data_IF_419575051267
#
_entry.id   IF_419575051267
#
_cell.length_a   1.000
_cell.length_b   1.000
_cell.length_c   1.000
_cell.angle_alpha   90.00
_cell.angle_beta   90.00
_cell.angle_gamma   90.00
#
_symmetry.space_group_name_H-M   'P 1'
#
loop_
_entity.id
_entity.type
_entity.pdbx_description
1 polymer ?
#
# COMPACT_ATOMS: atom_id res chain seq x y z
N UNK A 1 11.91 7.50 18.83
CA UNK A 1 12.26 8.64 18.45
C UNK A 1 11.56 9.25 17.14
N UNK A 2 10.85 10.30 16.67
CA UNK A 2 10.56 10.09 15.55
C UNK A 2 11.32 11.23 14.76
N UNK A 3 12.00 10.53 13.21
CA UNK A 3 12.95 11.44 12.76
C UNK A 3 12.38 12.48 12.30
N UNK A 4 13.15 13.02 11.84
CA UNK A 4 12.98 14.63 10.98
C UNK A 4 11.99 14.33 9.33
N UNK A 5 10.95 13.72 9.30
CA UNK A 5 10.30 13.42 8.35
C UNK A 5 9.18 14.69 8.19
N UNK A 6 8.25 15.01 6.70
CA UNK A 6 8.51 16.13 5.82
C UNK A 6 6.74 16.33 7.00
N UNK A 7 6.45 15.83 7.69
CA UNK A 7 5.64 16.19 8.78
C UNK A 7 5.81 16.89 10.22
N UNK A 8 7.15 16.91 10.57
CA UNK A 8 7.20 17.40 11.54
C UNK A 8 8.61 18.43 11.57
N UNK A 9 8.82 18.36 9.96
CA UNK A 9 9.94 19.93 9.49
C UNK A 9 9.62 20.87 8.94
N UNK A 10 9.75 22.15 9.55
CA UNK A 10 9.38 23.82 9.04
C UNK A 10 10.18 24.37 8.59
N UNK A 11 9.85 25.75 7.52
CA UNK A 11 10.78 26.55 7.34
C UNK A 11 11.37 25.94 6.12
N UNK A 12 12.71 26.67 6.25
CA UNK A 12 13.73 26.03 5.24
C UNK A 12 13.90 24.58 5.08
N UNK A 13 13.85 23.82 6.21
CA UNK A 13 14.37 22.00 6.02
C UNK A 13 12.89 21.41 5.17
N UNK A 14 11.52 22.06 5.81
CA UNK A 14 10.06 21.73 4.68
C UNK A 14 10.29 21.90 3.17
N UNK A 15 11.04 23.30 3.37
CA UNK A 15 10.96 23.66 1.95
C UNK A 15 12.09 22.31 1.01
N UNK A 16 13.28 22.42 1.85
CA UNK A 16 14.38 21.28 1.28
C UNK A 16 13.84 19.90 0.97
N UNK A 17 12.92 19.21 1.98
CA UNK A 17 12.86 18.00 1.66
C UNK A 17 11.93 17.59 1.13
N UNK A 18 10.48 18.83 0.93
CA UNK A 18 9.43 19.00 0.04
C UNK A 18 9.51 18.54 -1.56
N UNK A 19 11.23 19.45 -1.73
CA UNK A 19 11.64 19.51 -2.88
C UNK A 19 12.23 18.24 -3.68
N UNK A 20 13.29 17.42 -2.63
CA UNK A 20 13.71 16.25 -2.84
C UNK A 20 12.51 15.15 -3.06
N UNK A 21 11.43 15.10 -2.14
CA UNK A 21 10.72 13.95 -2.83
C UNK A 21 9.85 14.36 -3.72
N UNK A 22 9.41 15.70 -4.39
CA UNK A 22 8.48 15.87 -5.42
C UNK A 22 8.60 15.01 -6.78
N UNK A 23 9.56 15.05 -7.30
CA UNK A 23 9.66 13.96 -8.39
C UNK A 23 9.17 12.54 -8.15
N UNK A 24 9.56 11.89 -6.70
CA UNK A 24 8.72 10.53 -7.03
C UNK A 24 7.61 10.93 -7.05
N UNK A 25 6.52 11.70 -7.06
CA UNK A 25 5.56 11.89 -6.98
C UNK A 25 4.60 12.89 -8.35
N UNK A 26 5.99 12.23 -9.36
CA UNK A 26 5.50 13.34 -10.92
C UNK A 26 4.15 12.25 -11.54
N UNK A 27 3.37 12.89 -12.28
CA UNK A 27 2.32 11.82 -13.35
C UNK A 27 2.70 10.71 -13.61
N UNK A 28 4.12 10.56 -13.97
CA UNK A 28 4.44 9.76 -14.33
C UNK A 28 4.71 8.87 -14.05
N UNK A 29 5.35 9.13 -12.59
CA UNK A 29 5.49 8.17 -11.78
C UNK A 29 3.95 7.57 -10.85
N UNK A 30 3.42 8.41 -10.93
CA UNK A 30 1.94 8.11 -10.50
C UNK A 30 0.89 7.19 -10.47
N UNK A 31 1.21 6.93 -12.87
CA UNK A 31 0.76 6.42 -13.15
C UNK A 31 1.21 4.64 -12.77
N UNK A 32 2.47 4.79 -12.58
CA UNK A 32 3.09 3.38 -12.36
C UNK A 32 2.90 2.76 -11.05
N UNK A 33 2.56 4.05 -10.48
CA UNK A 33 2.11 3.47 -8.67
C UNK A 33 0.69 3.07 -9.36
N UNK A 34 -0.43 3.53 -9.36
CA UNK A 34 -2.04 3.58 -9.58
C UNK A 34 -1.89 2.22 -10.40
N UNK A 35 -1.25 1.92 -11.71
CA UNK A 35 -1.28 0.00 -11.56
C UNK A 35 -0.88 -0.51 -10.90
N UNK A 36 0.40 -0.62 -10.07
CA UNK A 36 0.60 -1.45 -8.46
C UNK A 36 -0.52 -1.22 -7.78
N UNK A 37 -1.34 -0.08 -7.48
CA UNK A 37 -2.55 -0.17 -6.66
C UNK A 37 -3.55 -1.08 -7.48
N UNK A 38 -3.59 -0.93 -8.44
CA UNK A 38 -4.59 -1.48 -9.28
C UNK A 38 -4.46 -2.92 -8.97
N UNK A 39 -3.36 -3.32 -9.22
CA UNK A 39 -2.48 -5.34 -9.33
C UNK A 39 -2.91 -5.69 -7.83
N UNK A 40 -2.78 -4.92 -6.96
CA UNK A 40 -2.64 -5.60 -5.38
C UNK A 40 -4.66 -5.68 -4.85
N UNK A 41 -5.39 -4.99 -5.33
CA UNK A 41 -6.53 -4.76 -4.96
C UNK A 41 -7.51 -5.75 -5.98
N UNK A 42 -6.86 -5.83 -7.15
CA UNK A 42 -7.11 -7.28 -8.05
C UNK A 42 -7.00 -8.30 -7.40
N UNK A 43 -5.89 -8.46 -7.09
CA UNK A 43 -5.42 -9.70 -6.24
C UNK A 43 -6.16 -10.73 -5.10
N UNK A 44 -6.53 -9.00 -3.90
CA UNK A 44 -7.46 -9.29 -3.31
C UNK A 44 -9.13 -10.00 -3.87
N UNK A 45 -9.26 -9.55 -4.59
CA UNK A 45 -10.79 -9.91 -5.29
C UNK A 45 -10.86 -11.41 -5.86
N UNK A 46 -9.31 -11.40 -6.73
CA UNK A 46 -9.13 -13.00 -6.87
C UNK A 46 -8.90 -13.93 -5.77
N UNK A 47 -8.51 -13.84 -4.58
CA UNK A 47 -8.79 -14.65 -3.35
C UNK A 47 -9.93 -14.90 -2.87
N UNK A 48 -10.78 -13.22 -2.76
CA UNK A 48 -12.33 -13.73 -2.36
C UNK A 48 -12.97 -14.46 -3.28
N UNK A 49 -12.80 -14.29 -5.03
CA UNK A 49 -13.38 -15.70 -5.61
C UNK A 49 -13.00 -16.67 -5.55
N UNK A 50 -11.63 -17.17 -5.25
CA UNK A 50 -11.35 -18.53 -4.79
C UNK A 50 -12.09 -18.97 -3.11
N UNK A 51 -12.14 -18.21 -2.38
CA UNK A 51 -12.36 -18.09 -1.67
C UNK A 51 -14.46 -18.57 -1.77
N UNK A 52 -14.71 -18.00 -2.83
CA UNK A 52 -16.30 -17.67 -2.81
C UNK A 52 -16.02 -19.26 -3.64
N UNK A 53 -15.34 -19.81 -4.51
CA UNK A 53 -15.63 -20.56 -4.97
C UNK A 53 -15.32 -21.93 -4.39
N UNK A 54 -14.91 -22.14 -3.41
CA UNK A 54 -14.64 -23.08 -2.53
C UNK A 54 -15.81 -23.65 -1.46
N UNK A 55 -16.82 -22.36 -1.16
CA UNK A 55 -17.90 -22.18 -0.64
C UNK A 55 -18.69 -23.51 -0.86
N UNK A 56 -19.23 -24.04 0.32
CA UNK A 56 -20.46 -25.20 0.25
C UNK A 56 -21.77 -24.03 -0.33
N UNK A 57 -21.98 -23.03 0.57
CA UNK A 57 -23.05 -22.38 0.46
C UNK A 57 -23.66 -21.18 -0.94
N UNK A 58 -22.44 -21.21 -1.29
CA UNK A 58 -22.52 -20.08 -2.15
C UNK A 58 -22.25 -19.07 -2.22
N UNK A 59 -22.10 -19.13 -1.05
CA UNK A 59 -21.49 -17.25 -0.53
C UNK A 59 -20.19 -17.37 0.70
N UNK A 60 -19.58 -16.32 0.62
CA UNK A 60 -18.45 -15.96 1.93
C UNK A 60 -18.82 -14.34 2.54
N UNK A 61 -18.38 -14.91 3.83
CA UNK A 61 -18.50 -13.14 5.00
C UNK A 61 -17.47 -12.97 5.05
N UNK A 62 -17.17 -10.95 4.30
CA UNK A 62 -15.86 -10.76 4.30
C UNK A 62 -16.02 -9.50 5.70
N UNK A 63 -14.80 -9.38 6.35
CA UNK A 63 -14.53 -8.49 7.29
C UNK A 63 -13.80 -7.40 6.89
N UNK A 64 -14.48 -6.40 6.25
CA UNK A 64 -13.88 -5.57 5.20
C UNK A 64 -12.78 -4.72 5.89
N UNK A 65 -12.87 -4.63 7.06
CA UNK A 65 -11.75 -3.92 7.66
C UNK A 65 -10.46 -4.25 7.72
N UNK A 66 -10.29 -5.88 7.99
CA UNK A 66 -9.11 -6.53 8.18
C UNK A 66 -8.49 -6.95 6.42
N UNK A 67 -9.64 -6.82 5.70
CA UNK A 67 -9.17 -6.43 4.24
C UNK A 67 -8.33 -5.21 4.05
N UNK A 68 -9.14 -4.57 4.22
CA UNK A 68 -8.61 -3.35 3.87
C UNK A 68 -7.41 -2.52 4.70
N UNK A 69 -6.78 -2.85 5.71
CA UNK A 69 -5.74 -3.22 6.19
C UNK A 69 -4.52 -4.19 5.65
N UNK A 70 -4.99 -5.27 5.35
CA UNK A 70 -4.62 -6.00 4.30
C UNK A 70 -3.72 -5.34 2.93
N UNK A 71 -4.26 -4.52 2.45
CA UNK A 71 -4.65 -4.41 1.11
C UNK A 71 -3.91 -3.00 1.01
N UNK A 72 -4.27 -1.73 2.14
CA UNK A 72 -3.33 -1.09 2.23
C UNK A 72 -1.79 -1.01 2.63
N UNK A 73 -1.56 -2.34 3.51
CA UNK A 73 -0.09 -2.62 3.62
C UNK A 73 0.52 -3.07 2.83
N UNK A 74 -0.13 -3.88 1.73
CA UNK A 74 0.44 -4.37 0.51
C UNK A 74 1.09 -3.36 -0.36
N UNK A 75 -0.18 -2.36 -0.56
CA UNK A 75 0.21 -1.35 -1.69
C UNK A 75 1.15 -0.46 -1.20
N UNK A 76 1.41 -0.07 0.28
CA UNK A 76 2.70 0.73 0.28
C UNK A 76 3.75 -0.49 0.86
N UNK A 77 3.80 -1.12 0.95
CA UNK A 77 5.16 -2.29 0.66
C UNK A 77 5.66 -2.52 -1.08
N UNK A 78 4.79 -2.11 -1.97
CA UNK A 78 4.54 -2.24 -2.94
C UNK A 78 5.22 -1.58 -3.92
N UNK A 79 4.80 0.10 -3.39
CA UNK A 79 5.23 1.04 -4.08
C UNK A 79 6.11 2.01 -3.22
N UNK A 80 6.45 1.64 -1.75
CA UNK A 80 7.74 2.58 -1.44
C UNK A 80 8.34 1.33 -0.88
N UNK A 81 8.59 0.55 -0.78
CA UNK A 81 9.86 -0.56 -0.85
C UNK A 81 10.23 -1.37 -1.98
N UNK A 82 9.15 -1.65 -2.51
CA UNK A 82 9.41 -2.19 -4.21
C UNK A 82 9.69 -3.93 -3.43
N UNK A 83 9.03 -4.27 -2.50
CA UNK A 83 8.57 -5.89 -2.35
C UNK A 83 7.29 -6.11 -2.35
N UNK A 84 7.16 -7.45 -2.11
CA UNK A 84 5.52 -7.97 -2.11
C UNK A 84 5.02 -7.82 -0.60
N UNK A 85 3.77 -8.21 -0.33
CA UNK A 85 3.37 -8.11 0.72
C UNK A 85 4.12 -8.57 2.22
N UNK A 86 3.95 -10.25 1.51
CA UNK A 86 4.62 -11.10 2.43
C UNK A 86 6.13 -10.50 3.03
N UNK A 87 7.16 -9.81 2.13
CA UNK A 87 7.77 -9.45 3.07
C UNK A 87 8.12 -7.66 3.32
N UNK A 88 6.97 -7.11 3.04
CA UNK A 88 6.64 -6.31 3.69
C UNK A 88 5.98 -6.10 5.21
N UNK A 89 5.34 -7.25 5.19
CA UNK A 89 4.53 -7.49 6.44
C UNK A 89 5.76 -7.42 7.60
N UNK A 90 6.65 -8.34 7.67
CA UNK A 90 8.02 -7.94 8.85
C UNK A 90 8.33 -6.68 9.26
N UNK A 91 8.31 -6.13 8.20
CA UNK A 91 8.47 -4.59 8.63
C UNK A 91 7.33 -3.85 9.07
N UNK A 92 6.14 -4.19 9.34
CA UNK A 92 5.16 -3.48 10.22
C UNK A 92 5.24 -4.30 11.04
N UNK A 93 5.14 -5.40 11.73
CA UNK A 93 4.84 -6.46 12.81
C UNK A 93 6.25 -6.61 13.63
N UNK A 94 7.87 -5.87 13.36
CA UNK A 94 8.54 -5.51 13.60
C UNK A 94 8.37 -4.24 14.72
#
# INVERSE_FOLDING_TARGET
MMGKGLVYVEGLEWIKHKRIINPAFSVEKLKVMVKRMAACAISMLEEWKDLLTMSKDGSIMIEMNVEFQKLTADIIAHIAFGSNYMQGNEVFEA
#
